data_IF_000492389839
#
_entry.id   IF_000492389839
#
_cell.length_a   1.000
_cell.length_b   1.000
_cell.length_c   1.000
_cell.angle_alpha   90.00
_cell.angle_beta   90.00
_cell.angle_gamma   90.00
#
_symmetry.space_group_name_H-M   'P 1'
#
loop_
_entity.id
_entity.type
_entity.pdbx_description
1 polymer ?
#
# COMPACT_ATOMS: atom_id res chain seq x y z
N UNK A 1 5.10 -10.93 -9.21
CA UNK A 1 5.26 -10.42 -7.62
C UNK A 1 4.88 -9.14 -7.71
N UNK A 2 4.55 -8.16 -7.22
CA UNK A 2 4.02 -6.50 -7.33
C UNK A 2 5.73 -6.17 -7.53
N UNK A 3 6.74 -5.17 -6.65
CA UNK A 3 7.31 -4.75 -7.29
C UNK A 3 9.01 -5.82 -7.17
N UNK A 4 8.34 -6.79 -7.10
CA UNK A 4 9.87 -8.24 -7.22
C UNK A 4 10.57 -8.21 -5.46
N UNK A 5 9.65 -7.41 -4.69
CA UNK A 5 10.23 -7.40 -3.13
C UNK A 5 9.38 -8.77 -2.33
N UNK A 6 10.17 -9.29 -1.38
CA UNK A 6 9.37 -10.22 -0.55
C UNK A 6 9.56 -9.72 0.89
N UNK A 7 8.16 -9.55 1.85
CA UNK A 7 8.53 -8.79 2.73
C UNK A 7 7.81 -9.90 4.05
N UNK A 8 7.67 -11.04 3.87
CA UNK A 8 7.53 -12.21 4.63
C UNK A 8 8.25 -13.32 4.24
N UNK A 9 8.61 -14.29 4.75
CA UNK A 9 8.72 -15.71 5.00
C UNK A 9 10.77 -15.31 5.70
N UNK A 10 11.28 -16.16 5.37
CA UNK A 10 12.91 -16.25 5.85
C UNK A 10 14.01 -16.23 4.65
N UNK A 11 13.19 -15.47 3.89
CA UNK A 11 14.02 -15.27 2.77
C UNK A 11 13.98 -13.86 2.37
N UNK A 12 13.51 -12.75 3.30
CA UNK A 12 13.51 -11.57 3.42
C UNK A 12 14.43 -11.04 3.18
N UNK A 13 14.76 -10.05 1.99
CA UNK A 13 16.28 -9.42 1.69
C UNK A 13 16.62 -8.85 3.25
N UNK A 14 15.55 -7.23 2.66
CA UNK A 14 15.50 -6.50 3.56
C UNK A 14 14.32 -6.33 5.10
N UNK A 15 15.46 -6.74 5.78
CA UNK A 15 14.63 -7.01 7.28
C UNK A 15 13.71 -5.53 7.50
N UNK A 16 14.82 -4.56 7.52
CA UNK A 16 14.18 -3.28 7.98
C UNK A 16 12.91 -2.83 7.17
N UNK A 17 13.29 -2.58 5.81
CA UNK A 17 11.94 -2.41 4.96
C UNK A 17 10.71 -3.25 5.03
N UNK A 18 10.94 -4.61 5.07
CA UNK A 18 9.91 -5.82 5.25
C UNK A 18 8.74 -5.38 6.62
N UNK A 19 9.87 -4.70 8.02
CA UNK A 19 9.18 -4.56 9.36
C UNK A 19 8.35 -3.50 8.99
N UNK A 20 8.74 -2.22 8.62
CA UNK A 20 8.20 -0.99 8.01
C UNK A 20 6.77 -1.23 7.25
N UNK A 21 6.90 -2.13 6.15
CA UNK A 21 5.71 -2.90 5.43
C UNK A 21 5.20 -3.44 6.17
N UNK A 22 5.16 -4.06 7.03
CA UNK A 22 4.22 -5.39 7.76
C UNK A 22 3.38 -4.05 9.06
N UNK A 23 3.96 -2.90 9.27
CA UNK A 23 3.25 -2.01 10.09
C UNK A 23 2.40 -1.42 9.06
N UNK A 24 2.97 -0.83 8.05
CA UNK A 24 1.48 -0.10 7.43
C UNK A 24 0.44 -0.78 7.04
N UNK A 25 0.77 -2.11 6.73
CA UNK A 25 -0.52 -2.69 6.09
C UNK A 25 -1.36 -3.18 7.68
N UNK A 26 -0.56 -3.66 8.79
CA UNK A 26 -1.41 -3.86 9.93
C UNK A 26 -2.30 -2.37 11.00
N UNK A 27 -1.74 -1.28 10.23
CA UNK A 27 -2.29 0.29 10.29
C UNK A 27 -3.37 0.72 9.69
N UNK A 28 -3.15 0.37 8.48
CA UNK A 28 -4.49 0.61 7.23
C UNK A 28 -5.18 -0.33 7.72
N UNK A 29 -5.13 -1.81 8.23
CA UNK A 29 -6.03 -2.96 8.11
C UNK A 29 -6.92 -2.46 9.50
N UNK A 30 -6.54 -1.56 10.53
CA UNK A 30 -7.16 -1.10 12.02
C UNK A 30 -7.81 -0.04 11.15
N UNK A 31 -7.65 0.68 10.30
CA UNK A 31 -8.81 1.44 10.04
C UNK A 31 -9.54 1.47 8.95
N UNK A 32 -8.99 0.23 8.31
CA UNK A 32 -9.70 0.00 7.17
C UNK A 32 -11.35 -1.36 7.40
N UNK A 33 -11.12 -1.56 8.56
CA UNK A 33 -12.07 -2.39 9.59
C UNK A 33 -13.18 -1.60 9.69
N UNK A 34 -14.31 -2.29 9.60
CA UNK A 34 -15.89 -1.61 10.05
C UNK A 34 -15.69 -0.44 11.33
N UNK A 35 -15.21 -0.25 11.69
CA UNK A 35 -14.82 0.31 13.38
C UNK A 35 -14.97 1.90 13.00
N UNK A 36 -15.11 2.57 12.67
CA UNK A 36 -15.52 4.24 12.40
C UNK A 36 -17.28 4.31 12.72
N UNK A 37 -17.60 4.39 13.83
CA UNK A 37 -18.52 4.45 14.76
C UNK A 37 -19.65 5.64 14.00
N UNK A 38 -18.88 6.82 13.43
CA UNK A 38 -19.23 8.08 12.59
C UNK A 38 -20.22 8.01 11.42
N UNK A 39 -19.92 6.76 10.76
CA UNK A 39 -20.28 6.26 9.47
C UNK A 39 -21.51 5.41 9.63
N UNK A 40 -22.20 5.63 10.81
CA UNK A 40 -23.97 4.77 11.62
C UNK A 40 -24.22 6.00 11.65
N UNK A 41 -23.55 6.73 13.00
CA UNK A 41 -24.03 8.11 13.46
C UNK A 41 -23.30 9.46 13.28
N UNK A 42 -24.11 10.06 12.30
CA UNK A 42 -23.32 11.32 12.18
C UNK A 42 -23.28 12.56 12.99
N UNK A 43 -24.37 12.23 14.48
CA UNK A 43 -23.60 12.91 15.39
C UNK A 43 -22.34 13.18 15.91
N UNK A 44 -21.94 12.00 16.27
CA UNK A 44 -20.43 11.72 16.39
C UNK A 44 -19.12 12.27 15.79
N UNK A 45 -19.39 13.03 14.40
CA UNK A 45 -18.98 13.46 13.79
C UNK A 45 -18.43 15.27 14.76
N UNK A 46 -19.34 15.18 15.42
CA UNK A 46 -19.45 16.85 16.13
C UNK A 46 -17.76 16.84 17.26
N UNK A 47 -17.33 15.67 17.34
CA UNK A 47 -16.58 15.04 18.82
C UNK A 47 -15.06 15.34 18.82
N UNK A 48 -14.98 16.00 17.31
CA UNK A 48 -13.34 16.74 17.13
C UNK A 48 -12.87 15.39 15.58
N UNK A 49 -11.49 15.51 15.82
CA UNK A 49 -11.05 14.65 14.05
C UNK A 49 -10.20 14.16 14.40
N UNK A 50 -9.90 13.66 15.65
CA UNK A 50 -8.57 12.62 15.67
C UNK A 50 -8.36 11.23 14.72
N UNK A 51 -9.20 10.48 14.42
CA UNK A 51 -9.50 9.34 13.51
C UNK A 51 -9.10 10.01 12.30
N UNK A 52 -9.83 10.95 11.69
CA UNK A 52 -9.34 11.01 10.41
C UNK A 52 -7.81 11.66 10.19
N UNK A 53 -7.12 12.70 11.33
CA UNK A 53 -5.72 12.98 11.45
C UNK A 53 -5.37 11.38 11.33
N UNK A 54 -5.16 10.55 11.95
CA UNK A 54 -4.47 9.00 11.84
C UNK A 54 -4.85 8.82 10.57
N UNK A 55 -5.66 8.01 10.35
CA UNK A 55 -6.20 7.69 8.77
C UNK A 55 -5.02 8.63 7.85
N UNK A 56 -4.60 9.77 7.90
CA UNK A 56 -4.20 10.85 6.76
C UNK A 56 -3.34 10.74 7.03
N UNK A 57 -2.48 10.72 8.18
CA UNK A 57 -0.72 10.46 8.80
C UNK A 57 -0.71 8.79 8.32
N UNK A 58 -1.59 7.66 8.38
CA UNK A 58 -1.33 6.29 7.70
C UNK A 58 -1.06 6.86 6.20
N UNK A 59 -2.14 7.24 5.57
CA UNK A 59 -2.75 7.87 4.24
C UNK A 59 -1.02 8.12 3.62
N UNK A 60 -0.24 9.04 4.44
CA UNK A 60 0.82 9.86 4.08
C UNK A 60 2.31 8.90 4.23
N UNK A 61 2.47 7.82 5.35
CA UNK A 61 3.55 7.35 5.39
C UNK A 61 3.07 6.24 3.92
N UNK A 62 2.03 5.48 3.82
CA UNK A 62 1.81 4.64 2.51
C UNK A 62 2.64 5.31 1.48
N UNK A 63 2.23 6.66 0.91
CA UNK A 63 2.08 6.92 -0.10
C UNK A 63 3.85 7.22 -0.42
N UNK A 64 4.04 7.66 1.12
CA UNK A 64 6.01 7.77 0.96
C UNK A 64 7.05 6.57 0.59
N UNK A 65 6.31 5.12 1.01
CA UNK A 65 6.45 4.06 1.32
C UNK A 65 6.44 3.36 -0.24
N UNK A 66 5.33 3.77 -0.83
CA UNK A 66 5.30 3.70 -2.14
C UNK A 66 5.88 4.10 -3.70
N UNK A 67 6.07 5.41 -3.07
CA UNK A 67 7.10 6.01 -3.51
C UNK A 67 8.18 5.56 -3.79
N UNK A 68 9.01 5.91 -3.01
CA UNK A 68 10.16 5.08 -2.68
C UNK A 68 10.74 3.43 -3.35
N UNK A 69 9.34 3.23 -3.06
CA UNK A 69 9.58 1.10 -4.36
C UNK A 69 8.87 1.50 -5.24
N UNK A 70 8.23 2.25 -5.77
CA UNK A 70 8.11 2.99 -7.51
C UNK A 70 9.48 3.36 -7.91
N UNK A 71 10.04 4.49 -6.96
CA UNK A 71 11.24 4.84 -7.50
C UNK A 71 12.32 3.94 -7.58
N UNK A 72 12.30 2.97 -6.22
CA UNK A 72 13.57 1.71 -7.06
C UNK A 72 13.42 0.78 -8.56
N UNK A 73 11.95 0.75 -8.34
CA UNK A 73 11.07 -0.36 -9.58
C UNK A 73 12.13 0.80 -10.84
N UNK A 74 11.83 2.07 -10.80
CA UNK A 74 12.24 2.94 -12.09
C UNK A 74 13.76 3.08 -12.36
N UNK A 75 14.47 2.92 -11.33
CA UNK A 75 16.20 2.59 -11.31
C UNK A 75 16.59 0.90 -11.72
N UNK A 76 15.74 -0.37 -11.67
CA UNK A 76 15.78 -1.27 -11.94
C UNK A 76 14.78 -2.09 -12.75
N UNK A 77 15.64 -1.73 -14.20
CA UNK A 77 14.56 -2.02 -15.39
C UNK A 77 14.48 -3.59 -15.13
N UNK A 78 15.23 -4.12 -15.33
CA UNK A 78 15.05 -5.32 -15.76
C UNK A 78 14.46 -6.90 -15.39
N UNK A 79 13.14 -6.24 -14.40
CA UNK A 79 12.55 -7.58 -13.67
C UNK A 79 11.57 -7.37 -15.05
N UNK A 80 11.08 -9.00 -14.06
CA UNK A 80 9.10 -9.33 -15.00
C UNK A 80 8.56 -9.16 -13.40
N UNK A 81 8.40 -7.56 -13.16
CA UNK A 81 7.01 -7.44 -12.33
C UNK A 81 5.99 -6.73 -12.57
N UNK A 82 4.57 -6.62 -11.82
CA UNK A 82 3.70 -5.45 -12.57
C UNK A 82 3.98 -4.27 -12.40
N UNK A 83 4.89 -3.98 -11.95
CA UNK A 83 5.15 -2.17 -11.98
C UNK A 83 6.44 -2.15 -12.84
N UNK A 84 7.10 -3.20 -13.50
CA UNK A 84 7.79 -2.50 -14.27
C UNK A 84 6.62 -3.13 -15.79
N UNK A 85 6.03 -3.77 -16.20
CA UNK A 85 5.12 -3.46 -16.60
C UNK A 85 4.31 -1.84 -17.46
N UNK A 86 3.49 -1.86 -15.43
CA UNK A 86 2.93 -0.17 -15.85
C UNK A 86 4.25 0.92 -15.86
N UNK A 87 5.27 0.26 -15.77
CA UNK A 87 6.02 1.53 -16.24
C UNK A 87 6.54 1.90 -17.51
N UNK A 88 6.49 0.81 -18.14
CA UNK A 88 6.44 0.35 -19.49
C UNK A 88 5.30 0.87 -20.70
N UNK A 89 4.07 0.92 -20.00
CA UNK A 89 2.63 1.33 -20.10
C UNK A 89 2.68 2.90 -20.28
N UNK A 90 3.35 3.28 -18.80
CA UNK A 90 3.58 4.82 -18.19
C UNK A 90 4.59 5.63 -19.62
N UNK A 91 5.55 4.98 -19.92
CA UNK A 91 6.09 5.34 -21.52
C UNK A 91 4.89 6.18 -22.75
N UNK A 92 4.10 5.07 -22.47
CA UNK A 92 3.09 5.19 -24.10
C UNK A 92 2.17 6.56 -23.43
N UNK A 93 1.31 5.89 -22.11
CA UNK A 93 0.17 6.48 -21.98
C UNK A 93 0.34 7.12 -20.46
N UNK A 94 1.58 8.16 -20.45
CA UNK A 94 1.42 8.95 -18.83
C UNK A 94 0.34 9.62 -17.75
N UNK A 95 -0.60 9.89 -18.66
CA UNK A 95 -1.65 10.38 -17.76
C UNK A 95 -2.76 9.43 -17.49
N UNK A 96 -2.74 8.06 -17.75
CA UNK A 96 -3.37 7.17 -17.74
C UNK A 96 -2.61 6.54 -16.48
N UNK A 97 -1.79 6.15 -16.91
CA UNK A 97 -0.51 5.12 -16.14
C UNK A 97 0.21 6.34 -15.44
N UNK A 98 0.27 7.58 -14.28
CA UNK A 98 0.28 8.44 -13.32
C UNK A 98 0.97 7.40 -12.58
N UNK A 99 1.96 7.83 -11.70
CA UNK A 99 1.99 7.65 -10.25
C UNK A 99 1.29 7.12 -9.51
N UNK A 100 0.12 7.97 -9.68
CA UNK A 100 -1.07 8.32 -8.40
C UNK A 100 -1.42 6.57 -8.76
N UNK A 101 -2.28 5.90 -10.38
CA UNK A 101 -2.52 5.34 -10.82
C UNK A 101 -2.02 3.78 -10.14
N UNK A 102 -0.55 3.63 -10.53
CA UNK A 102 0.25 2.84 -10.61
C UNK A 102 0.69 2.47 -8.72
N UNK A 103 0.92 3.79 -7.97
CA UNK A 103 1.05 3.34 -6.75
C UNK A 103 -0.81 2.77 -6.04
N UNK A 104 -1.35 3.08 -6.62
CA UNK A 104 -2.95 2.82 -6.38
C UNK A 104 -2.99 1.24 -6.56
N UNK A 105 -2.63 0.58 -7.68
CA UNK A 105 -2.82 -0.68 -8.13
C UNK A 105 -1.51 -1.41 -7.19
N UNK A 106 -0.11 -1.02 -7.01
CA UNK A 106 0.57 -1.58 -6.18
C UNK A 106 -0.59 -1.52 -4.67
N UNK A 107 -0.74 -0.72 -4.13
CA UNK A 107 -1.76 -0.72 -2.79
C UNK A 107 -2.60 -1.49 -2.92
N UNK A 108 -3.22 -1.47 -3.61
CA UNK A 108 -4.79 -2.67 -3.79
C UNK A 108 -4.04 -4.66 -3.78
N UNK A 109 -3.13 -4.30 -5.22
CA UNK A 109 -2.50 -5.68 -4.44
C UNK A 109 -1.98 -6.15 -3.67
N UNK A 110 -1.22 -5.38 -2.92
CA UNK A 110 -0.24 -5.80 -1.89
C UNK A 110 -1.15 -5.90 -0.65
N UNK A 111 -2.21 -4.96 -0.20
CA UNK A 111 -3.47 -5.17 1.11
C UNK A 111 -4.14 -6.14 0.82
N UNK A 112 -4.52 -6.64 -0.08
CA UNK A 112 -5.65 -7.69 -0.79
C UNK A 112 -5.02 -9.12 -1.10
N UNK A 113 -4.35 -8.97 -1.31
CA UNK A 113 -3.23 -10.29 -1.46
C UNK A 113 -2.39 -10.65 -0.02
N UNK A 114 -2.11 -10.14 1.08
CA UNK A 114 -1.76 -9.81 2.09
C UNK A 114 -2.74 -10.95 3.05
N UNK A 115 -3.72 -9.93 3.17
CA UNK A 115 -4.85 -10.36 4.57
C UNK A 115 -5.65 -11.61 4.15
N UNK A 116 -6.46 -11.22 2.72
CA UNK A 116 -6.79 -12.27 2.24
C UNK A 116 -6.13 -13.51 2.06
N UNK A 117 -5.07 -13.89 2.04
CA UNK A 117 -4.26 -15.31 1.72
C UNK A 117 -4.24 -15.38 2.99
N UNK A 118 -3.52 -14.24 3.74
CA UNK A 118 -3.52 -14.91 5.15
C UNK A 118 -4.35 -16.08 6.44
N UNK A 119 -5.71 -14.86 6.11
CA UNK A 119 -7.22 -15.31 6.83
C UNK A 119 -7.04 -16.93 6.09
N UNK A 120 -7.37 -17.07 4.83
CA UNK A 120 -7.68 -18.17 4.04
C UNK A 120 -6.92 -19.57 4.77
N UNK A 121 -5.48 -19.56 5.15
CA UNK A 121 -4.51 -20.46 5.20
C UNK A 121 -4.82 -20.57 6.67
N UNK A 122 -5.20 -20.14 7.37
CA UNK A 122 -5.68 -20.35 8.93
C UNK A 122 -6.63 -21.50 8.70
#
# INVERSE_FOLDING_TARGET
MVAGKRYYGDDVDNKEEAERFKKLVHDISMYSSANNSRDYLPVLKLFGNKFEKEVMATGKSMDEFLQRLLDDCRRDKDGNTMVTHLLSLQQQEPDYYSDITIKGLMMAMMLAGTETSAITLE
#
